data_IF_621153153899
#
_entry.id   IF_621153153899
#
_cell.length_a   1.000
_cell.length_b   1.000
_cell.length_c   1.000
_cell.angle_alpha   90.00
_cell.angle_beta   90.00
_cell.angle_gamma   90.00
#
_symmetry.space_group_name_H-M   'P 1'
#
loop_
_entity.id
_entity.type
_entity.pdbx_description
1 polymer ?
#
# COMPACT_ATOMS: atom_id res chain seq x y z
N UNK A 1 6.88 9.13 -1.75
CA UNK A 1 7.24 8.42 -3.25
C UNK A 1 6.55 7.25 -3.16
N UNK A 2 5.81 6.82 -4.17
CA UNK A 2 4.95 5.70 -4.63
C UNK A 2 5.86 4.37 -4.53
N UNK A 3 5.31 3.23 -3.44
CA UNK A 3 6.34 1.78 -3.58
C UNK A 3 6.82 1.60 -4.20
N UNK A 4 6.00 1.30 -5.75
CA UNK A 4 6.25 0.78 -6.63
C UNK A 4 7.22 1.32 -7.50
N UNK A 5 7.86 2.61 -7.36
CA UNK A 5 8.95 3.25 -7.79
C UNK A 5 10.14 2.89 -7.11
N UNK A 6 10.33 2.27 -5.89
CA UNK A 6 10.84 1.68 -5.34
C UNK A 6 11.54 0.39 -5.58
N UNK A 7 10.83 0.16 -6.13
CA UNK A 7 10.94 -1.51 -6.91
C UNK A 7 12.53 -1.86 -7.54
N UNK A 8 13.68 -1.80 -7.28
CA UNK A 8 14.77 -2.61 -7.95
C UNK A 8 14.92 -3.20 -9.35
N UNK A 9 13.66 -3.79 -9.47
CA UNK A 9 13.29 -4.44 -10.68
C UNK A 9 13.29 -3.87 -11.83
N UNK A 10 12.66 -2.54 -11.09
CA UNK A 10 11.81 -1.57 -12.43
C UNK A 10 13.03 -0.40 -11.80
N UNK A 11 13.58 -0.06 -13.31
CA UNK A 11 14.55 0.81 -13.55
C UNK A 11 13.86 2.30 -13.76
N UNK A 12 12.78 2.67 -13.22
CA UNK A 12 12.18 3.63 -13.57
C UNK A 12 12.73 4.76 -12.60
N UNK A 13 13.25 4.79 -11.59
CA UNK A 13 13.91 5.92 -10.95
C UNK A 13 15.38 5.75 -10.76
N UNK A 14 16.17 6.43 -10.81
CA UNK A 14 17.70 6.66 -10.79
C UNK A 14 18.06 5.90 -9.59
N UNK A 15 19.10 5.16 -9.06
CA UNK A 15 19.27 4.14 -7.81
C UNK A 15 19.40 5.27 -7.17
N UNK A 16 20.35 6.26 -7.33
CA UNK A 16 21.00 7.37 -6.26
C UNK A 16 19.30 8.43 -5.64
N UNK A 17 18.50 8.33 -6.16
CA UNK A 17 17.33 9.04 -5.95
C UNK A 17 16.41 8.21 -4.94
N UNK A 18 17.00 6.78 -4.75
CA UNK A 18 16.07 5.82 -3.97
C UNK A 18 16.81 5.66 -2.39
N UNK A 19 16.01 5.86 -1.70
CA UNK A 19 16.53 6.17 0.16
C UNK A 19 16.83 4.73 0.34
N UNK A 20 17.61 4.41 1.71
CA UNK A 20 17.79 3.33 1.91
C UNK A 20 16.46 2.61 3.02
N UNK A 21 16.37 4.19 3.22
CA UNK A 21 15.06 4.36 4.38
C UNK A 21 13.21 3.55 3.33
N UNK A 22 13.37 4.49 2.17
CA UNK A 22 12.41 4.04 1.19
C UNK A 22 12.74 2.05 0.84
N UNK A 23 14.20 1.93 0.75
CA UNK A 23 14.30 0.53 0.02
C UNK A 23 13.81 -0.79 1.13
N UNK A 24 14.76 -0.02 2.48
CA UNK A 24 13.62 -1.19 3.67
C UNK A 24 12.32 -1.02 3.92
N UNK A 25 11.56 -0.09 3.29
CA UNK A 25 10.03 -0.51 3.33
C UNK A 25 9.32 -1.17 2.80
N UNK A 26 9.83 -1.08 1.29
CA UNK A 26 9.90 -1.92 0.34
C UNK A 26 9.96 -3.10 0.25
N UNK A 27 11.12 -3.70 0.75
CA UNK A 27 11.67 -5.11 1.13
C UNK A 27 10.62 -5.36 2.15
N UNK A 28 10.14 -5.09 3.40
CA UNK A 28 9.46 -5.35 4.14
C UNK A 28 8.18 -5.68 3.71
N UNK A 29 7.91 -4.20 3.24
CA UNK A 29 6.21 -4.65 2.36
C UNK A 29 5.78 -5.70 1.47
N UNK A 30 6.91 -5.80 0.76
CA UNK A 30 6.82 -7.30 -0.46
C UNK A 30 7.55 -8.63 0.31
N UNK A 31 8.26 -8.62 1.56
CA UNK A 31 7.73 -9.64 2.09
C UNK A 31 6.49 -9.95 2.94
N UNK A 32 6.26 -8.97 3.23
CA UNK A 32 4.68 -8.96 4.18
C UNK A 32 4.11 -9.75 3.47
N UNK A 33 3.36 -8.98 2.30
CA UNK A 33 2.73 -10.05 0.90
C UNK A 33 2.66 -10.85 0.41
N UNK A 34 4.41 -11.56 0.19
CA UNK A 34 4.80 -12.84 0.13
C UNK A 34 4.01 -13.83 0.98
N UNK A 35 4.38 -13.35 2.30
CA UNK A 35 3.94 -14.20 3.49
C UNK A 35 2.59 -14.13 4.12
N UNK A 36 1.27 -13.38 3.45
CA UNK A 36 0.07 -13.11 3.37
C UNK A 36 0.05 -12.72 4.88
N UNK A 37 1.21 -11.54 5.43
CA UNK A 37 0.62 -10.62 6.56
C UNK A 37 0.70 -9.41 6.34
N UNK A 38 -0.45 -9.51 5.49
CA UNK A 38 -1.07 -8.25 5.20
C UNK A 38 -0.84 -6.74 6.28
N UNK A 39 -1.24 -7.15 7.20
CA UNK A 39 -1.82 -6.24 8.61
C UNK A 39 -0.12 -5.59 8.59
N UNK A 40 0.99 -6.37 8.58
CA UNK A 40 2.17 -5.92 8.67
C UNK A 40 2.73 -4.62 7.91
N UNK A 41 2.32 -4.98 6.21
CA UNK A 41 2.27 -3.82 5.14
C UNK A 41 1.99 -3.07 5.60
N UNK A 42 0.20 -3.27 5.74
CA UNK A 42 -0.42 -1.59 6.02
C UNK A 42 0.25 -1.25 7.56
N UNK A 43 0.60 -1.19 8.61
CA UNK A 43 1.37 -0.70 9.35
C UNK A 43 2.91 0.03 9.18
N UNK A 44 3.47 -1.07 8.15
CA UNK A 44 4.70 0.07 7.80
C UNK A 44 4.75 0.97 7.04
N UNK A 45 3.73 1.05 6.03
CA UNK A 45 3.10 1.71 5.00
C UNK A 45 3.01 3.02 6.03
N UNK A 46 2.03 3.00 7.00
CA UNK A 46 1.03 3.85 8.03
C UNK A 46 2.35 4.91 8.73
N UNK A 47 3.02 3.79 9.46
CA UNK A 47 4.70 4.35 9.90
C UNK A 47 5.65 5.03 9.23
N UNK A 48 5.25 4.89 7.92
CA UNK A 48 6.77 5.37 7.41
C UNK A 48 5.92 6.33 6.57
N UNK A 49 4.77 6.87 6.74
CA UNK A 49 3.94 8.18 6.37
C UNK A 49 3.93 9.28 7.82
N UNK A 50 4.04 8.15 8.70
CA UNK A 50 3.52 9.46 10.23
C UNK A 50 4.65 10.55 10.31
N UNK A 51 4.29 11.37 11.21
CA UNK A 51 4.84 12.91 11.28
C UNK A 51 3.82 13.07 12.37
N UNK A 52 4.86 13.82 13.12
CA UNK A 52 4.71 15.14 14.22
C UNK A 52 4.44 16.61 13.40
N UNK A 53 2.90 16.83 13.90
CA UNK A 53 3.10 18.46 13.49
C UNK A 53 3.67 19.18 14.66
N UNK A 54 3.42 20.75 14.24
CA UNK A 54 3.86 21.66 15.03
C UNK A 54 3.25 22.02 16.54
N UNK A 55 2.07 21.25 16.44
CA UNK A 55 1.24 21.26 17.93
C UNK A 55 1.65 20.03 18.86
N UNK A 56 2.44 18.94 18.00
CA UNK A 56 2.96 18.01 19.11
C UNK A 56 2.20 16.64 18.71
N UNK A 57 1.15 16.90 18.14
CA UNK A 57 -0.01 15.84 17.19
C UNK A 57 0.99 15.27 16.54
N UNK A 58 0.46 13.79 16.71
CA UNK A 58 0.31 12.91 15.42
C UNK A 58 -0.37 12.95 14.28
N UNK A 59 -0.01 13.05 12.85
CA UNK A 59 -0.49 12.73 11.89
C UNK A 59 -0.01 12.08 10.73
N UNK A 60 -0.30 11.76 9.50
CA UNK A 60 -0.21 10.87 8.42
C UNK A 60 0.51 11.99 7.43
N UNK A 61 1.75 12.34 7.02
CA UNK A 61 1.92 13.21 6.19
C UNK A 61 1.37 12.58 4.74
N UNK A 62 1.89 13.40 3.73
CA UNK A 62 1.84 13.18 2.11
C UNK A 62 2.34 11.99 1.87
N UNK A 63 1.45 10.82 1.36
CA UNK A 63 1.78 9.56 1.01
C UNK A 63 0.49 9.09 -0.04
N UNK A 64 1.08 7.62 -0.67
CA UNK A 64 0.65 7.42 -2.11
C UNK A 64 -0.46 6.28 -0.95
N UNK A 65 -1.95 5.97 -2.23
CA UNK A 65 -2.73 5.36 -1.21
C UNK A 65 -2.27 3.99 -0.42
N UNK A 66 -2.07 3.66 0.64
CA UNK A 66 -1.58 2.11 1.32
C UNK A 66 -2.14 0.96 0.33
N UNK A 67 -3.64 1.35 0.08
CA UNK A 67 -4.27 -0.49 -0.61
C UNK A 67 -3.35 -0.19 -2.18
N UNK A 68 -2.93 0.89 -2.75
CA UNK A 68 -2.07 0.96 -4.49
C UNK A 68 -0.65 1.02 -3.71
N UNK A 69 -0.08 1.11 -3.20
CA UNK A 69 1.50 0.41 -2.82
C UNK A 69 1.19 -1.17 -2.20
N UNK A 70 0.53 -1.67 -1.62
CA UNK A 70 0.19 -3.54 -1.16
C UNK A 70 -0.77 -4.14 -2.99
N UNK A 71 -1.51 -3.10 -3.52
CA UNK A 71 -1.53 -3.64 -5.04
C UNK A 71 -0.67 -4.04 -5.78
N UNK A 72 0.56 -3.02 -6.23
CA UNK A 72 1.53 -3.20 -6.89
C UNK A 72 2.48 -4.07 -6.37
N UNK A 73 2.87 -3.85 -5.03
CA UNK A 73 3.31 -5.37 -4.82
C UNK A 73 2.86 -6.32 -4.37
N UNK A 74 1.89 -6.63 -4.69
CA UNK A 74 0.88 -7.86 -4.73
C UNK A 74 1.53 -8.52 -6.44
N UNK A 75 0.79 -7.90 -7.00
CA UNK A 75 1.34 -7.57 -8.47
C UNK A 75 2.54 -7.99 -8.80
N UNK A 76 3.67 -7.66 -8.25
CA UNK A 76 5.02 -7.71 -8.83
C UNK A 76 5.19 -9.20 -7.94
N UNK A 77 4.74 -9.63 -6.75
CA UNK A 77 5.13 -10.78 -6.22
C UNK A 77 4.12 -12.33 -7.06
N UNK A 78 3.29 -11.66 -7.62
CA UNK A 78 2.30 -12.88 -7.76
C UNK A 78 2.00 -12.60 -9.19
N UNK A 79 2.26 -11.67 -9.90
CA UNK A 79 1.88 -11.85 -11.15
C UNK A 79 0.26 -11.74 -11.64
N UNK A 80 0.17 -12.75 -12.56
CA UNK A 80 -1.34 -13.17 -13.23
C UNK A 80 -2.20 -13.95 -11.87
N UNK A 81 -1.31 -14.74 -11.20
CA UNK A 81 -1.70 -15.09 -10.16
C UNK A 81 -2.43 -14.54 -8.95
N UNK A 82 -2.59 -13.39 -8.90
CA UNK A 82 -3.31 -12.70 -7.90
C UNK A 82 -4.36 -12.31 -7.94
N UNK A 83 -5.11 -13.14 -6.87
CA UNK A 83 -6.78 -13.05 -6.88
C UNK A 83 -7.12 -12.12 -6.16
N UNK A 84 -7.17 -10.44 -7.01
CA UNK A 84 -7.47 -9.17 -6.12
C UNK A 84 -9.04 -9.13 -5.51
N UNK A 85 -9.84 -10.06 -5.58
CA UNK A 85 -10.77 -9.90 -4.55
C UNK A 85 -10.47 -10.67 -3.41
N UNK A 86 -9.59 -11.76 -3.19
CA UNK A 86 -8.89 -11.87 -1.76
C UNK A 86 -8.15 -11.08 -1.82
N UNK A 87 -7.47 -10.15 -1.97
CA UNK A 87 -6.74 -9.07 -2.07
C UNK A 87 -7.77 -7.82 -1.03
N UNK A 88 -8.40 -7.38 -1.98
CA UNK A 88 -9.49 -6.54 -1.05
C UNK A 88 -10.19 -7.02 -0.40
N UNK A 89 -10.73 -7.96 -0.19
CA UNK A 89 -11.64 -8.61 1.29
C UNK A 89 -10.21 -8.74 1.96
N UNK A 90 -8.83 -9.08 2.26
CA UNK A 90 -8.05 -9.42 3.17
C UNK A 90 -7.32 -7.76 3.54
N UNK A 91 -7.41 -7.00 2.95
CA UNK A 91 -7.36 -5.81 3.02
C UNK A 91 -8.45 -4.98 4.11
N UNK A 92 -9.50 -5.24 3.64
CA UNK A 92 -10.65 -4.89 4.37
C UNK A 92 -10.57 -5.43 5.94
N UNK A 93 -10.20 -6.61 5.85
CA UNK A 93 -9.99 -7.24 7.19
C UNK A 93 -9.04 -6.53 7.93
N UNK A 94 -7.74 -6.50 7.38
CA UNK A 94 -6.87 -6.08 8.29
C UNK A 94 -6.71 -4.59 8.34
N UNK A 95 -7.39 -3.53 7.93
CA UNK A 95 -7.65 -2.19 7.98
C UNK A 95 -8.63 -2.37 9.34
N UNK A 96 -9.48 -3.22 9.24
CA UNK A 96 -10.55 -2.96 10.37
C UNK A 96 -9.95 -3.16 11.86
N UNK A 97 -8.53 -3.87 11.74
CA UNK A 97 -7.97 -4.20 13.06
C UNK A 97 -7.07 -2.96 13.39
N UNK A 98 -6.89 -2.29 12.72
CA UNK A 98 -5.86 -0.77 13.06
C UNK A 98 -6.52 -0.38 14.49
N UNK A 99 -5.76 0.17 15.07
CA UNK A 99 -6.14 0.63 16.71
C UNK A 99 -6.53 2.58 16.12
N UNK A 100 -7.78 2.40 16.84
CA UNK A 100 -8.64 3.24 16.48
C UNK A 100 -8.04 4.93 16.53
N UNK A 101 -6.89 5.35 17.04
CA UNK A 101 -6.29 6.29 17.26
C UNK A 101 -5.68 6.26 15.77
N UNK A 102 -5.18 5.74 15.08
CA UNK A 102 -4.56 5.44 13.27
C UNK A 102 -5.99 5.62 12.72
N UNK A 103 -7.14 5.14 13.14
CA UNK A 103 -8.23 4.83 12.04
C UNK A 103 -8.81 6.57 12.22
N UNK A 104 -8.74 7.69 13.21
CA UNK A 104 -8.77 8.65 13.17
C UNK A 104 -7.98 9.85 12.92
N UNK A 105 -6.88 9.12 12.22
CA UNK A 105 -6.27 10.38 11.21
C UNK A 105 -6.35 9.97 10.04
N UNK A 106 -6.56 8.44 9.36
CA UNK A 106 -6.42 7.84 8.01
C UNK A 106 -7.20 8.95 7.10
N UNK A 107 -6.59 9.32 6.26
CA UNK A 107 -6.77 9.72 5.28
C UNK A 107 -8.49 8.89 4.47
N UNK A 108 -9.21 9.23 3.47
CA UNK A 108 -10.47 8.67 2.56
C UNK A 108 -9.93 7.92 1.87
N UNK A 109 -8.12 8.16 1.03
CA UNK A 109 -7.76 7.50 0.20
C UNK A 109 -7.42 6.02 0.86
N UNK A 110 -6.86 6.03 1.92
CA UNK A 110 -6.30 4.92 2.35
C UNK A 110 -7.68 3.71 2.97
N UNK A 111 -8.84 4.07 2.70
CA UNK A 111 -10.00 3.26 3.48
C UNK A 111 -9.84 2.00 2.09
N UNK A 112 -10.41 1.08 3.07
CA UNK A 112 -11.28 -0.29 1.98
C UNK A 112 -11.73 0.22 0.65
N UNK A 113 -11.40 -0.69 -0.72
CA UNK A 113 -12.03 -0.14 -2.06
C UNK A 113 -13.63 -0.77 -1.75
N UNK A 114 -14.60 0.48 -2.34
CA UNK A 114 -16.16 0.17 -2.11
C UNK A 114 -16.29 -0.47 -3.19
N UNK A 115 -17.95 -1.37 -3.32
CA UNK A 115 -18.14 -2.19 -3.46
C UNK A 115 -18.45 -1.89 -5.19
N UNK A 116 -18.31 -0.31 -5.39
CA UNK A 116 -18.37 0.13 -6.91
C UNK A 116 -17.01 -0.05 -6.96
N UNK A 117 -16.33 0.65 -6.29
CA UNK A 117 -14.94 0.39 -7.01
C UNK A 117 -14.04 -0.78 -7.19
N UNK A 118 -14.60 -1.62 -6.49
CA UNK A 118 -14.28 -3.21 -7.19
C UNK A 118 -15.02 -3.77 -7.93
N UNK A 119 -15.90 -3.44 -7.90
CA UNK A 119 -16.74 -3.84 -9.87
C UNK A 119 -15.85 -2.85 -10.98
N UNK A 120 -15.70 -1.46 -10.74
CA UNK A 120 -15.50 -0.71 -11.97
C UNK A 120 -13.92 -1.25 -11.92
N UNK A 121 -13.16 -1.80 -11.19
CA UNK A 121 -11.62 -1.89 -11.44
C UNK A 121 -12.01 -3.19 -12.00
N UNK A 122 -12.90 -4.65 -11.81
CA UNK A 122 -13.07 -5.72 -12.67
C UNK A 122 -13.23 -5.40 -14.46
N UNK A 123 -14.07 -4.39 -14.17
CA UNK A 123 -14.62 -3.81 -15.99
C UNK A 123 -13.49 -3.07 -16.28
N UNK A 124 -12.97 -2.15 -15.98
CA UNK A 124 -11.85 -1.45 -16.59
C UNK A 124 -10.66 -1.71 -16.62
N UNK A 125 -9.95 -2.81 -15.87
CA UNK A 125 -8.92 -2.97 -15.59
C UNK A 125 -8.29 -3.87 -17.12
N UNK A 126 -8.81 -4.22 -17.85
CA UNK A 126 -8.57 -5.28 -19.08
C UNK A 126 -7.82 -3.47 -19.75
N UNK A 127 -8.34 -2.58 -19.42
CA UNK A 127 -8.18 -1.02 -20.45
C UNK A 127 -6.83 -0.53 -20.17
N UNK A 128 -6.15 -0.80 -18.78
CA UNK A 128 -5.21 -0.58 -18.15
C UNK A 128 -3.74 -1.06 -18.97
N UNK A 129 -4.09 -2.25 -18.66
CA UNK A 129 -2.68 -3.21 -19.84
C UNK A 129 -2.25 -3.47 -21.11
N UNK A 130 -2.94 -2.40 -21.81
CA UNK A 130 -2.60 -2.58 -23.45
C UNK A 130 -1.81 -0.97 -23.52
#
# INVERSE_FOLDING_TARGET
MPLYLVNPNHKFVPEDKITSRSLSVWRIVTQSVQENKLFTAIQTLINDSRRVTDNGQIALGPHFPVFRDILFASLDVFGRNLVRDSLDMQYAEEHSKLPPRIMCIMPQQDRPPTLVQRACRKVFLPLDLF
#
